data_IF_840898565507
#
_entry.id   IF_840898565507
#
_cell.length_a   1.000
_cell.length_b   1.000
_cell.length_c   1.000
_cell.angle_alpha   90.00
_cell.angle_beta   90.00
_cell.angle_gamma   90.00
#
_symmetry.space_group_name_H-M   'P 1'
#
loop_
_entity.id
_entity.type
_entity.pdbx_description
1 polymer ?
#
# COMPACT_ATOMS: atom_id res chain seq x y z
N UNK A 1 3.69 -23.09 8.62
CA UNK A 1 2.70 -21.58 7.68
C UNK A 1 1.95 -22.21 6.11
N UNK A 2 0.29 -21.80 6.42
CA UNK A 2 0.20 -21.84 5.20
C UNK A 2 0.60 -20.86 4.48
N UNK A 3 1.12 -21.39 2.80
CA UNK A 3 1.25 -20.76 1.80
C UNK A 3 0.17 -19.19 1.34
N UNK A 4 1.01 -18.16 1.44
CA UNK A 4 -0.03 -16.56 1.14
C UNK A 4 0.17 -17.10 -0.60
N UNK A 5 -0.82 -17.19 -1.12
CA UNK A 5 -1.11 -17.49 -3.07
C UNK A 5 -2.11 -15.83 -3.50
N UNK A 6 -1.39 -15.50 -4.39
CA UNK A 6 -2.00 -14.57 -4.83
C UNK A 6 -2.05 -14.04 -6.43
N UNK A 7 -3.42 -14.55 -6.87
CA UNK A 7 -3.64 -14.27 -8.16
C UNK A 7 -4.01 -13.06 -9.14
N UNK A 8 -2.86 -12.31 -9.67
CA UNK A 8 -3.37 -11.19 -10.04
C UNK A 8 -4.09 -10.36 -10.95
N UNK A 9 -4.46 -11.36 -11.79
CA UNK A 9 -5.73 -11.78 -12.72
C UNK A 9 -6.71 -11.35 -12.22
N UNK A 10 -7.30 -11.80 -10.75
CA UNK A 10 -8.75 -11.57 -10.15
C UNK A 10 -8.19 -10.93 -8.82
N UNK A 11 -7.19 -10.63 -8.80
CA UNK A 11 -6.14 -9.83 -7.27
C UNK A 11 -7.19 -10.52 -6.38
N UNK A 12 -6.78 -11.29 -6.15
CA UNK A 12 -7.47 -12.65 -5.18
C UNK A 12 -6.22 -13.16 -4.09
N UNK A 13 -6.37 -12.42 -2.74
CA UNK A 13 -5.53 -13.55 -1.75
C UNK A 13 -6.17 -14.62 -1.37
N UNK A 14 -5.44 -15.57 -1.47
CA UNK A 14 -5.38 -17.22 -0.50
C UNK A 14 -4.60 -17.99 0.14
N UNK A 15 -5.33 -17.92 1.89
CA UNK A 15 -4.72 -18.60 2.49
C UNK A 15 -4.78 -20.22 3.12
N UNK A 16 -4.33 -21.10 3.10
CA UNK A 16 -4.15 -22.68 3.54
C UNK A 16 -5.66 -22.54 2.41
N UNK A 17 -5.33 -21.93 0.99
CA UNK A 17 -6.55 -22.48 0.47
C UNK A 17 -8.06 -21.86 0.18
N UNK A 18 -7.69 -20.80 1.18
CA UNK A 18 -9.34 -20.02 1.40
C UNK A 18 -9.10 -18.76 0.92
N UNK A 19 -9.89 -18.33 0.44
CA UNK A 19 -10.09 -16.60 0.04
C UNK A 19 -10.03 -16.07 1.18
N UNK A 20 -9.07 -14.78 1.13
CA UNK A 20 -9.42 -13.95 2.21
C UNK A 20 -9.22 -12.65 1.65
N UNK A 21 -10.00 -11.37 2.38
CA UNK A 21 -10.06 -10.33 2.07
C UNK A 21 -8.79 -9.36 1.84
N UNK A 22 -8.71 -8.81 0.68
CA UNK A 22 -7.15 -7.70 0.72
C UNK A 22 -7.60 -6.28 1.44
N UNK A 23 -6.35 -6.04 2.32
CA UNK A 23 -6.74 -4.29 3.15
C UNK A 23 -7.57 -3.64 2.22
N UNK A 24 -7.57 -3.21 0.63
CA UNK A 24 -8.34 -2.39 -0.50
C UNK A 24 -9.49 -2.27 -0.46
N UNK A 25 -9.82 -3.83 -0.20
CA UNK A 25 -11.56 -4.32 0.16
C UNK A 25 -12.14 -4.10 1.22
N UNK A 26 -11.11 -4.22 2.13
CA UNK A 26 -11.86 -4.14 3.46
C UNK A 26 -11.99 -2.45 4.23
N UNK A 27 -10.85 -1.55 3.37
CA UNK A 27 -11.12 -0.42 3.41
C UNK A 27 -12.16 0.81 2.66
N UNK A 28 -12.51 -0.03 1.12
CA UNK A 28 -13.14 0.31 0.45
C UNK A 28 -14.49 1.63 0.83
N UNK A 29 -15.21 0.42 2.29
CA UNK A 29 -16.31 2.09 2.68
C UNK A 29 -15.83 3.23 2.99
N UNK A 30 -14.59 3.62 3.38
CA UNK A 30 -13.60 4.83 4.34
C UNK A 30 -13.61 5.72 2.68
N UNK A 31 -13.66 5.26 1.82
CA UNK A 31 -13.30 5.82 0.23
C UNK A 31 -14.35 6.13 -0.27
N UNK A 32 -15.38 7.07 -0.52
CA UNK A 32 -16.45 7.92 -1.28
C UNK A 32 -15.85 8.19 -2.45
N UNK A 33 -15.85 6.88 -3.83
CA UNK A 33 -15.10 7.44 -4.89
C UNK A 33 -16.72 7.78 -5.87
N UNK A 34 -17.93 7.41 -5.56
CA UNK A 34 -18.92 7.20 -6.44
C UNK A 34 -19.10 8.60 -7.19
N UNK A 35 -18.69 9.92 -7.13
CA UNK A 35 -18.27 11.06 -7.94
C UNK A 35 -17.73 11.40 -8.71
N UNK A 36 -16.41 10.55 -8.94
CA UNK A 36 -15.79 10.20 -9.78
C UNK A 36 -16.40 9.38 -10.47
N UNK A 37 -15.88 9.97 -12.27
CA UNK A 37 -16.46 8.66 -13.57
C UNK A 37 -15.32 7.46 -13.47
N UNK A 38 -15.76 6.55 -13.92
CA UNK A 38 -14.90 5.12 -13.81
C UNK A 38 -14.28 5.64 -14.49
N UNK A 39 -13.86 6.08 -16.09
CA UNK A 39 -12.66 6.27 -17.01
C UNK A 39 -11.59 7.23 -16.17
N UNK A 40 -12.04 7.81 -15.45
CA UNK A 40 -11.05 8.61 -14.62
C UNK A 40 -10.83 7.91 -13.13
N UNK A 41 -11.51 7.33 -12.55
CA UNK A 41 -10.85 6.00 -11.76
C UNK A 41 -9.69 5.44 -12.13
N UNK A 42 -10.17 4.42 -13.35
CA UNK A 42 -9.67 3.55 -14.26
C UNK A 42 -8.13 4.50 -14.20
N UNK A 43 -7.99 5.50 -14.94
CA UNK A 43 -6.87 6.19 -15.48
C UNK A 43 -5.79 6.54 -14.05
N UNK A 44 -6.21 7.05 -13.10
CA UNK A 44 -5.85 6.95 -12.16
C UNK A 44 -5.36 5.85 -11.35
N UNK A 45 -5.94 4.92 -11.54
CA UNK A 45 -5.22 3.13 -10.98
C UNK A 45 -4.23 3.12 -12.27
N UNK A 46 -4.14 3.15 -13.50
CA UNK A 46 -3.60 2.71 -14.04
C UNK A 46 -2.06 3.56 -13.79
N UNK A 47 -2.64 4.59 -13.57
CA UNK A 47 -1.13 6.09 -13.60
C UNK A 47 -0.45 5.39 -12.25
N UNK A 48 -1.10 4.81 -11.22
CA UNK A 48 -0.31 4.70 -9.46
C UNK A 48 0.09 3.30 -9.44
N UNK A 49 -0.45 2.03 -10.78
CA UNK A 49 -0.05 0.85 -10.95
C UNK A 49 1.51 0.62 -11.98
N UNK A 50 1.76 1.77 -13.21
CA UNK A 50 2.83 2.17 -13.08
C UNK A 50 4.23 3.06 -12.63
N UNK A 51 3.29 4.00 -11.83
CA UNK A 51 4.51 4.40 -11.23
C UNK A 51 4.44 3.51 -9.83
N UNK A 52 4.30 3.02 -9.15
CA UNK A 52 4.97 1.54 -8.54
C UNK A 52 5.42 1.11 -9.04
N UNK A 53 5.31 0.76 -10.66
CA UNK A 53 6.48 -0.25 -11.17
C UNK A 53 7.35 0.70 -11.50
N UNK A 54 7.36 1.80 -11.78
CA UNK A 54 8.75 2.64 -12.55
C UNK A 54 9.74 2.70 -10.90
N UNK A 55 9.10 3.15 -9.44
CA UNK A 55 9.60 3.17 -8.59
C UNK A 55 10.62 1.90 -8.05
N UNK A 56 10.03 0.47 -8.37
CA UNK A 56 10.45 -0.52 -8.03
C UNK A 56 11.63 -0.84 -9.04
N UNK A 57 11.57 -0.59 -10.06
CA UNK A 57 12.34 -0.84 -11.28
C UNK A 57 13.82 -0.05 -10.58
N UNK A 58 13.45 1.39 -10.54
CA UNK A 58 14.59 2.15 -9.94
C UNK A 58 14.91 1.99 -8.99
N UNK A 59 14.79 1.14 -7.92
CA UNK A 59 15.21 0.38 -6.82
C UNK A 59 15.55 -0.46 -7.07
N UNK A 60 14.97 -1.63 -8.09
CA UNK A 60 16.26 -2.49 -8.09
C UNK A 60 17.65 -2.21 -9.08
N UNK A 61 17.60 -1.25 -10.19
CA UNK A 61 18.40 -0.89 -10.90
C UNK A 61 18.39 -1.67 -11.93
N UNK A 62 16.95 -1.87 -12.40
CA UNK A 62 16.33 -2.94 -13.59
C UNK A 62 15.62 -1.55 -14.63
N UNK A 63 15.60 -0.52 -14.04
CA UNK A 63 15.16 0.81 -14.61
C UNK A 63 15.54 0.73 -16.41
N UNK A 64 14.89 0.99 -17.59
CA UNK A 64 15.17 1.55 -18.15
C UNK A 64 14.75 3.30 -18.07
N UNK A 65 15.16 3.77 -18.18
CA UNK A 65 14.91 5.36 -18.19
C UNK A 65 14.48 5.84 -19.51
N UNK A 66 14.96 5.47 -20.64
CA UNK A 66 14.07 5.72 -22.10
C UNK A 66 12.28 5.25 -22.15
N UNK A 67 12.07 4.21 -21.36
CA UNK A 67 10.82 3.11 -21.41
C UNK A 67 10.01 4.20 -20.35
N UNK A 68 10.23 5.11 -19.75
CA UNK A 68 9.35 5.82 -18.74
C UNK A 68 8.65 6.58 -19.44
N UNK A 69 6.96 6.41 -18.94
CA UNK A 69 6.18 7.68 -20.04
C UNK A 69 6.36 8.98 -19.68
N UNK A 70 6.11 10.10 -20.62
CA UNK A 70 5.95 11.23 -19.64
C UNK A 70 5.15 11.40 -18.71
N UNK A 71 3.73 11.01 -18.56
CA UNK A 71 2.91 10.91 -17.37
C UNK A 71 3.26 10.48 -15.62
N UNK A 72 4.73 9.19 -16.20
CA UNK A 72 4.79 8.83 -14.77
C UNK A 72 6.03 9.42 -14.45
N UNK A 73 7.06 10.21 -15.23
CA UNK A 73 8.49 10.87 -15.10
C UNK A 73 8.22 11.52 -14.04
N UNK A 74 7.26 12.53 -14.06
CA UNK A 74 7.18 13.68 -12.51
C UNK A 74 7.37 12.97 -11.31
N UNK A 75 6.55 12.23 -10.98
CA UNK A 75 6.51 11.09 -10.29
C UNK A 75 7.43 10.39 -9.63
N UNK A 76 8.18 9.42 -10.64
CA UNK A 76 9.87 8.72 -10.90
C UNK A 76 10.42 10.05 -10.30
N UNK A 77 10.46 11.32 -10.66
CA UNK A 77 11.32 12.10 -10.04
C UNK A 77 11.35 12.91 -8.95
N UNK A 78 9.92 12.71 -8.37
CA UNK A 78 9.56 13.05 -6.79
C UNK A 78 10.46 11.54 -5.99
N UNK A 79 10.14 10.56 -6.51
CA UNK A 79 10.76 9.65 -5.58
C UNK A 79 12.41 9.45 -5.57
N UNK A 80 13.05 9.69 -7.08
CA UNK A 80 14.37 9.75 -7.13
C UNK A 80 15.03 10.70 -6.05
N UNK A 81 14.07 11.99 -5.82
CA UNK A 81 14.55 13.04 -4.79
C UNK A 81 14.33 12.81 -3.64
N UNK A 82 12.87 12.21 -3.40
CA UNK A 82 12.83 11.36 -1.90
C UNK A 82 14.11 10.68 -1.37
N UNK A 83 14.68 9.63 -2.25
CA UNK A 83 15.76 8.83 -2.24
C UNK A 83 16.95 9.16 -1.81
N UNK A 84 17.09 10.87 -2.21
CA UNK A 84 18.60 11.61 -2.42
C UNK A 84 18.42 12.21 -1.22
N UNK A 85 16.87 12.62 -0.95
CA UNK A 85 17.23 13.81 0.44
C UNK A 85 17.06 12.86 1.99
N UNK A 86 16.02 11.84 1.62
CA UNK A 86 15.76 11.53 2.71
C UNK A 86 16.88 10.09 2.68
N UNK A 87 17.89 9.77 3.32
CA UNK A 87 18.49 8.52 3.18
C UNK A 87 17.88 7.03 3.88
N UNK A 88 17.19 6.20 3.36
CA UNK A 88 16.88 5.07 3.92
C UNK A 88 17.26 3.96 3.50
N UNK A 89 17.45 2.37 4.23
CA UNK A 89 17.63 1.03 3.46
C UNK A 89 15.86 0.62 3.32
N UNK A 90 16.18 -0.15 1.50
CA UNK A 90 14.94 -0.53 1.81
C UNK A 90 14.95 -1.96 2.04
N UNK A 91 14.24 -2.74 3.38
CA UNK A 91 14.15 -4.19 3.80
C UNK A 91 13.04 -5.36 3.01
N UNK A 92 12.26 -4.14 2.52
CA UNK A 92 11.02 -5.58 1.78
C UNK A 92 10.18 -4.70 0.75
N UNK A 93 10.31 -4.88 -0.34
CA UNK A 93 9.14 -4.55 -1.71
C UNK A 93 8.49 -5.11 -1.84
N UNK A 94 6.82 -4.66 -2.14
CA UNK A 94 6.16 -5.16 -3.15
C UNK A 94 5.77 -6.55 -2.50
N UNK A 95 6.11 -6.83 -1.30
CA UNK A 95 5.89 -8.01 -0.41
C UNK A 95 4.66 -7.83 0.07
N UNK A 96 4.03 -9.68 -0.28
CA UNK A 96 2.49 -10.00 0.56
C UNK A 96 2.58 -10.26 1.65
N UNK A 97 1.99 -9.63 2.52
CA UNK A 97 1.38 -10.20 3.58
C UNK A 97 -0.25 -10.63 4.39
N UNK A 98 -0.06 -11.39 5.24
CA UNK A 98 -0.74 -12.44 5.44
C UNK A 98 -1.24 -12.11 7.49
N UNK A 99 -2.38 -11.71 7.70
CA UNK A 99 -2.75 -11.47 9.05
C UNK A 99 -3.24 -13.05 10.02
N UNK A 100 -2.92 -14.01 10.33
CA UNK A 100 -3.45 -15.21 10.64
C UNK A 100 -4.52 -15.17 11.83
N UNK A 101 -4.47 -14.50 12.59
CA UNK A 101 -5.50 -13.91 13.54
C UNK A 101 -6.85 -13.33 13.31
N UNK A 102 -6.84 -12.35 12.40
CA UNK A 102 -7.42 -11.74 11.60
C UNK A 102 -7.74 -11.66 9.64
N UNK A 103 -7.39 -13.03 9.79
CA UNK A 103 -7.56 -13.50 8.51
C UNK A 103 -7.41 -12.29 7.17
N UNK A 104 -6.96 -11.55 6.71
CA UNK A 104 -6.74 -10.73 5.79
C UNK A 104 -5.18 -10.28 4.96
N UNK A 105 -4.92 -9.91 3.43
CA UNK A 105 -4.25 -10.39 3.35
C UNK A 105 -3.59 -8.41 2.58
N UNK A 106 -2.42 -8.55 2.17
CA UNK A 106 -2.46 -7.16 0.90
C UNK A 106 -0.52 -6.96 0.96
N UNK A 107 -0.53 -6.32 -0.66
CA UNK A 107 0.88 -6.18 -0.51
C UNK A 107 0.71 -4.50 0.09
N UNK A 108 2.58 -4.67 1.04
CA UNK A 108 2.76 -3.16 1.48
C UNK A 108 3.65 -2.91 -0.28
N UNK A 109 3.93 -1.69 -0.13
CA UNK A 109 5.14 -0.90 -0.92
C UNK A 109 6.10 -1.12 -0.46
N UNK A 110 6.65 -0.80 0.60
CA UNK A 110 7.84 -0.64 0.85
C UNK A 110 8.00 -0.91 2.72
N UNK A 111 9.03 -1.77 2.63
CA UNK A 111 9.29 -1.89 4.55
C UNK A 111 10.65 -1.21 4.27
N UNK A 112 10.95 0.13 5.01
CA UNK A 112 12.02 0.52 5.11
C UNK A 112 12.87 0.77 6.41
N UNK A 113 14.38 0.41 6.38
CA UNK A 113 15.25 1.50 8.13
C UNK A 113 15.24 3.01 7.86
N UNK A 114 15.02 3.76 8.50
CA UNK A 114 14.94 5.33 9.07
C UNK A 114 15.44 5.28 10.11
N UNK A 115 16.47 5.75 10.00
CA UNK A 115 16.67 6.48 11.49
C UNK A 115 17.30 5.48 12.99
N UNK A 116 17.25 4.04 12.18
CA UNK A 116 17.10 2.76 12.96
C UNK A 116 16.04 2.07 13.07
N UNK A 117 14.99 2.80 12.85
CA UNK A 117 13.37 2.12 12.70
C UNK A 117 13.29 1.49 12.10
N UNK A 118 11.95 0.83 11.47
CA UNK A 118 11.71 -0.16 10.88
C UNK A 118 10.15 0.82 10.22
N UNK A 119 9.76 1.09 9.26
CA UNK A 119 8.95 1.92 8.87
C UNK A 119 7.71 1.41 7.32
N UNK A 120 6.92 1.34 7.74
CA UNK A 120 6.30 0.88 6.17
C UNK A 120 5.76 2.59 5.48
N UNK A 121 6.61 2.57 4.47
CA UNK A 121 6.39 3.77 3.40
C UNK A 121 5.20 3.07 2.55
N UNK A 122 4.01 3.85 1.95
CA UNK A 122 2.62 3.64 1.25
C UNK A 122 2.80 4.91 0.26
N UNK A 123 3.10 3.95 -1.02
CA UNK A 123 3.31 5.23 -2.29
C UNK A 123 1.69 5.70 -2.48
N UNK A 124 1.71 7.27 -3.19
CA UNK A 124 0.85 7.34 -3.34
C UNK A 124 0.74 8.86 -4.47
N UNK A 125 0.10 8.38 -5.52
CA UNK A 125 -0.02 9.28 -6.51
C UNK A 125 -1.01 10.40 -6.86
N UNK A 126 -2.18 10.16 -5.87
CA UNK A 126 -3.25 11.50 -5.67
C UNK A 126 -3.54 12.07 -3.98
N UNK A 127 -4.27 12.72 -4.06
CA UNK A 127 -4.57 13.46 -2.50
C UNK A 127 -4.76 12.38 -1.12
N UNK A 128 -4.70 12.94 -0.45
CA UNK A 128 -4.94 12.03 0.84
C UNK A 128 -6.21 11.61 0.99
N UNK A 129 -6.16 10.36 1.90
CA UNK A 129 -7.71 9.85 2.15
C UNK A 129 -7.75 9.35 2.91
N UNK A 130 -9.05 9.41 3.95
CA UNK A 130 -9.11 9.11 5.28
C UNK A 130 -8.36 7.16 5.59
N UNK A 131 -8.91 6.35 4.81
CA UNK A 131 -7.98 5.27 4.40
C UNK A 131 -6.80 4.76 4.85
N UNK A 132 -5.62 5.95 4.11
CA UNK A 132 -4.34 5.49 4.14
C UNK A 132 -3.47 5.63 5.68
N UNK A 133 -4.19 6.11 6.60
CA UNK A 133 -3.82 6.29 8.65
C UNK A 133 -4.40 4.51 8.58
N UNK A 134 -5.38 3.96 8.36
CA UNK A 134 -5.99 2.56 8.47
C UNK A 134 -5.24 1.23 7.59
N UNK A 135 -4.88 1.73 6.53
CA UNK A 135 -4.09 1.08 5.34
C UNK A 135 -2.63 0.31 6.15
N UNK A 136 -2.27 1.57 6.63
CA UNK A 136 -0.59 1.64 6.62
C UNK A 136 -0.61 1.02 8.29
N UNK A 137 -1.81 0.98 9.12
CA UNK A 137 -1.66 0.27 10.15
C UNK A 137 -2.12 -1.06 10.36
N UNK A 138 -2.87 -1.43 8.79
CA UNK A 138 -2.95 -3.06 9.07
C UNK A 138 -1.48 -3.63 8.28
N UNK A 139 -1.09 -2.91 7.22
CA UNK A 139 0.20 -3.32 6.75
C UNK A 139 1.43 -3.71 7.71
N UNK A 140 1.46 -2.67 8.62
CA UNK A 140 2.46 -2.75 9.99
C UNK A 140 2.15 -3.73 10.73
N UNK A 141 0.58 -3.96 11.34
CA UNK A 141 0.26 -5.45 12.31
C UNK A 141 0.38 -6.63 11.60
N UNK A 142 0.17 -6.90 9.94
CA UNK A 142 0.81 -8.39 9.41
C UNK A 142 2.32 -8.33 9.21
N UNK A 143 2.82 -7.75 8.97
CA UNK A 143 4.51 -7.63 9.38
C UNK A 143 4.80 -8.13 10.17
N UNK A 144 4.66 -6.95 11.40
CA UNK A 144 5.02 -7.49 12.97
C UNK A 144 4.15 -8.81 12.96
N UNK A 145 3.00 -9.21 12.77
CA UNK A 145 3.03 -10.55 12.94
C UNK A 145 3.86 -11.73 12.29
N UNK A 146 4.15 -11.64 11.11
CA UNK A 146 4.42 -12.32 9.81
C UNK A 146 6.03 -12.43 10.65
N UNK A 147 6.83 -11.40 10.87
CA UNK A 147 8.40 -11.47 11.30
C UNK A 147 8.87 -11.35 12.53
N UNK A 148 7.69 -10.94 13.65
CA UNK A 148 8.16 -11.38 14.98
C UNK A 148 9.15 -9.94 15.28
N UNK A 149 8.94 -8.95 14.41
CA UNK A 149 9.98 -7.75 14.33
C UNK A 149 8.89 -6.46 14.72
N UNK A 150 9.12 -5.62 15.60
CA UNK A 150 8.25 -3.94 15.37
C UNK A 150 8.30 -3.37 14.42
N UNK A 151 7.02 -2.26 13.72
CA UNK A 151 7.49 -1.59 13.27
C UNK A 151 7.27 -0.35 13.79
N UNK A 152 8.02 0.65 13.78
CA UNK A 152 7.50 1.81 14.03
C UNK A 152 7.05 3.05 13.76
N UNK A 153 7.53 2.92 12.60
CA UNK A 153 6.74 4.32 11.66
C UNK A 153 5.73 3.78 10.62
N UNK A 154 4.77 4.55 10.06
CA UNK A 154 4.00 4.19 9.25
C UNK A 154 4.20 6.03 8.64
N UNK A 155 3.87 5.62 6.97
CA UNK A 155 3.69 6.94 6.19
C UNK A 155 3.02 6.79 4.98
N UNK A 156 2.52 7.12 4.57
CA UNK A 156 2.11 8.06 3.67
C UNK A 156 3.21 8.61 2.43
N UNK A 157 3.61 8.33 1.12
CA UNK A 157 4.58 9.04 0.44
C UNK A 157 3.48 9.72 -0.89
N UNK A 158 3.15 10.84 -0.97
CA UNK A 158 3.20 11.37 -1.78
C UNK A 158 3.77 11.73 -2.50
N UNK A 159 3.73 11.66 -3.83
CA UNK A 159 4.33 11.69 -4.68
C UNK A 159 3.66 12.57 -5.99
N UNK A 160 4.00 13.64 -6.73
CA UNK A 160 3.17 14.37 -7.12
C UNK A 160 3.34 14.85 -9.25
N UNK A 161 2.78 15.17 -9.68
CA UNK A 161 2.70 15.43 -10.76
C UNK A 161 4.11 16.90 -11.20
N UNK A 162 4.35 17.48 -9.85
CA UNK A 162 5.11 18.29 -10.08
C UNK A 162 6.53 17.94 -10.16
N UNK A 163 7.02 17.08 -9.94
CA UNK A 163 8.24 16.20 -9.47
C UNK A 163 8.76 16.56 -8.04
N UNK A 164 7.33 17.06 -7.16
CA UNK A 164 7.90 16.97 -5.40
C UNK A 164 7.00 15.62 -5.07
N UNK A 165 7.49 15.51 -3.68
CA UNK A 165 6.86 14.95 -2.62
C UNK A 165 6.64 15.44 -1.48
N UNK A 166 5.75 14.70 -0.74
CA UNK A 166 5.61 14.73 1.10
C UNK A 166 5.30 13.57 1.47
N UNK A 167 5.75 13.77 2.96
CA UNK A 167 5.71 12.88 3.64
C UNK A 167 4.73 12.82 4.82
N UNK A 168 3.56 12.28 4.82
CA UNK A 168 2.37 12.02 5.93
C UNK A 168 2.66 11.14 6.59
N UNK A 169 3.33 11.59 7.69
CA UNK A 169 3.60 10.60 8.80
C UNK A 169 1.89 10.06 9.69
N UNK A 170 1.80 8.74 9.44
CA UNK A 170 0.36 8.42 9.88
C UNK A 170 0.76 7.76 11.45
N UNK A 171 0.07 8.71 12.62
CA UNK A 171 0.41 8.42 13.87
C UNK A 171 -0.62 8.68 14.89
N UNK A 172 -2.26 8.30 14.13
CA UNK A 172 -3.86 8.48 14.89
C UNK A 172 -3.61 6.96 15.44
N UNK A 173 -3.67 6.92 16.46
CA UNK A 173 -3.37 5.26 17.27
C UNK A 173 -4.99 4.70 16.94
N UNK A 174 -6.06 5.41 16.71
CA UNK A 174 -7.38 4.52 16.24
C UNK A 174 -7.06 4.05 14.73
N UNK A 175 -6.20 4.31 14.16
CA UNK A 175 -6.24 3.20 12.71
C UNK A 175 -6.02 2.27 12.95
N UNK A 176 -5.93 1.71 13.71
CA UNK A 176 -5.95 0.40 13.95
C UNK A 176 -7.13 -0.26 14.03
N UNK A 177 -7.97 0.48 15.21
CA UNK A 177 -9.41 0.47 15.06
C UNK A 177 -10.25 0.32 14.19
N UNK A 178 -9.87 1.85 13.64
CA UNK A 178 -10.65 1.91 12.43
C UNK A 178 -10.41 0.71 11.40
N UNK A 179 -9.42 0.36 11.07
CA UNK A 179 -9.53 -0.75 10.03
C UNK A 179 -9.93 -2.15 10.63
N UNK A 180 -9.74 -2.66 11.72
CA UNK A 180 -10.67 -3.27 12.17
C UNK A 180 -12.44 -3.42 12.76
N UNK A 181 -12.61 -2.25 12.33
CA UNK A 181 -14.39 -1.71 12.36
C UNK A 181 -14.95 -2.10 10.80
N UNK A 182 -14.02 -1.85 9.67
CA UNK A 182 -14.18 -2.02 8.60
C UNK A 182 -13.99 -3.70 8.30
N UNK A 183 -13.06 -4.25 8.84
CA UNK A 183 -13.13 -5.57 8.61
C UNK A 183 -14.35 -6.65 9.37
N UNK A 184 -14.80 -5.97 10.47
CA UNK A 184 -16.02 -6.36 10.69
C UNK A 184 -17.13 -6.45 10.30
N UNK A 185 -17.32 -5.01 9.18
CA UNK A 185 -18.43 -4.33 8.52
C UNK A 185 -18.00 -5.74 7.15
N UNK A 186 -17.34 -5.53 6.65
CA UNK A 186 -16.99 -6.68 5.73
C UNK A 186 -17.14 -7.54 5.92
N UNK A 187 -16.89 -8.59 6.94
CA UNK A 187 -17.32 -9.65 6.91
C UNK A 187 -19.32 -10.03 7.27
N UNK A 188 -19.79 -8.80 7.75
CA UNK A 188 -20.66 -8.80 7.78
C UNK A 188 -21.90 -8.69 6.67
N UNK A 189 -21.43 -7.53 5.44
CA UNK A 189 -22.06 -8.19 4.46
C UNK A 189 -21.77 -9.46 3.67
N UNK A 190 -20.32 -9.44 3.57
CA UNK A 190 -20.38 -11.01 3.00
C UNK A 190 -21.04 -12.00 3.58
N UNK A 191 -21.53 -12.10 5.07
CA UNK A 191 -22.06 -13.35 5.69
C UNK A 191 -23.42 -13.39 4.67
N UNK A 192 -24.45 -11.77 4.93
CA UNK A 192 -25.49 -11.42 4.69
C UNK A 192 -26.15 -10.94 2.96
N UNK A 193 -24.44 -11.46 1.94
CA UNK A 193 -24.93 -11.09 0.43
C UNK A 193 -25.16 -11.97 -0.36
N UNK A 194 -26.23 -13.25 0.42
CA UNK A 194 -26.41 -14.74 -0.40
C UNK A 194 -27.97 -13.92 -0.53
#
# INVERSE_FOLDING_TARGET
MSALLFDEATHTYTAGGVVVPSVTQILAPLNDLSFIKPEVLQYKRDLGTAVHKATELYDTGELDESSVADVVRPYLDAWIRLRAELPFEILGMEERVFHPAHRYAGTYDRLVQLDGKRCIFDLKTGGMFPSYGPQTAAYKNAVEKASGKRVEGRYAIELRDDGTYRLHEMTDPEDWQVFLGCLALHRFKNKHAA
#
